data_IF_709744801006
#
_entry.id   IF_709744801006
#
_cell.length_a   1.000
_cell.length_b   1.000
_cell.length_c   1.000
_cell.angle_alpha   90.00
_cell.angle_beta   90.00
_cell.angle_gamma   90.00
#
_symmetry.space_group_name_H-M   'P 1'
#
loop_
_entity.id
_entity.type
_entity.pdbx_description
1 polymer ?
#
# COMPACT_ATOMS: atom_id res chain seq x y z
N UNK A 1 5.43 -6.35 1.96
CA UNK A 1 5.28 -4.65 2.39
C UNK A 1 4.61 -4.99 3.40
N UNK A 2 4.57 -3.93 4.13
CA UNK A 2 3.57 -3.08 5.86
C UNK A 2 3.37 -4.12 6.65
N UNK A 3 3.36 -6.03 6.91
CA UNK A 3 3.70 -6.67 7.61
C UNK A 3 5.14 -6.90 8.01
N UNK A 4 5.41 -5.70 8.79
CA UNK A 4 7.14 -5.55 9.31
C UNK A 4 7.07 -5.19 10.36
N UNK A 5 8.34 -4.91 11.34
CA UNK A 5 8.48 -4.80 12.36
C UNK A 5 8.89 -3.36 12.77
N UNK A 6 8.42 -2.55 11.15
CA UNK A 6 8.56 -1.03 11.28
C UNK A 6 7.34 -0.08 12.18
N UNK A 7 6.52 -0.73 12.81
CA UNK A 7 5.75 0.01 13.35
C UNK A 7 5.72 0.26 14.77
N UNK A 8 5.21 1.43 15.63
CA UNK A 8 5.25 2.00 16.50
C UNK A 8 3.67 1.75 17.30
N UNK A 9 3.35 0.86 18.25
CA UNK A 9 2.36 1.37 19.20
C UNK A 9 1.41 2.47 19.32
N UNK A 10 0.41 2.98 19.12
CA UNK A 10 -0.63 4.06 19.87
C UNK A 10 -1.20 3.55 21.25
N UNK A 11 -0.65 4.32 21.94
CA UNK A 11 -1.38 3.93 23.93
C UNK A 11 -1.69 4.46 24.63
N UNK A 12 -2.51 4.31 25.70
CA UNK A 12 -3.09 5.37 26.88
C UNK A 12 -4.02 6.65 26.46
N UNK A 13 -3.60 7.42 26.49
CA UNK A 13 -4.26 8.84 26.13
C UNK A 13 -4.73 9.25 24.28
N UNK A 14 -3.46 9.06 23.92
CA UNK A 14 -3.41 9.14 22.33
C UNK A 14 -4.26 8.12 21.85
N UNK A 15 -4.29 6.99 22.63
CA UNK A 15 -5.22 5.60 21.61
C UNK A 15 -6.33 5.92 21.77
N UNK A 16 -7.36 6.51 23.31
CA UNK A 16 -8.20 6.67 23.41
C UNK A 16 -8.79 7.92 22.52
N UNK A 17 -8.18 8.81 22.50
CA UNK A 17 -7.84 10.09 20.94
C UNK A 17 -8.97 9.61 20.15
N UNK A 18 -7.35 8.43 19.15
CA UNK A 18 -7.80 7.87 17.88
C UNK A 18 -9.11 7.48 17.84
N UNK A 19 -9.23 6.53 18.80
CA UNK A 19 -10.57 5.87 18.67
C UNK A 19 -12.06 6.29 18.62
N UNK A 20 -11.99 7.61 19.62
CA UNK A 20 -13.05 8.47 19.54
C UNK A 20 -13.61 9.35 18.41
N UNK A 21 -12.07 9.69 17.80
CA UNK A 21 -12.31 10.59 16.59
C UNK A 21 -12.95 9.92 15.47
N UNK A 22 -13.21 7.87 15.50
CA UNK A 22 -13.04 7.17 14.36
C UNK A 22 -13.90 6.30 14.69
N UNK A 23 -14.93 6.52 15.64
CA UNK A 23 -15.71 5.06 15.82
C UNK A 23 -16.96 5.66 15.69
N UNK A 24 -17.64 4.82 14.80
CA UNK A 24 -17.35 3.81 13.72
C UNK A 24 -16.80 3.96 12.55
N UNK A 25 -15.95 3.14 12.45
CA UNK A 25 -14.68 3.76 11.20
C UNK A 25 -15.96 2.80 9.94
N UNK A 26 -15.91 4.42 8.98
CA UNK A 26 -16.68 4.26 7.79
C UNK A 26 -18.13 3.97 8.04
N UNK A 27 -19.17 4.15 9.49
CA UNK A 27 -20.33 3.87 9.65
C UNK A 27 -20.35 2.25 9.99
N UNK A 28 -18.85 1.09 10.20
CA UNK A 28 -19.22 -0.06 9.94
C UNK A 28 -18.89 -0.60 10.87
N UNK A 29 -17.35 -0.35 11.00
CA UNK A 29 -16.26 -1.24 11.72
C UNK A 29 -16.21 -0.71 13.17
N UNK A 30 -16.50 -1.32 14.16
CA UNK A 30 -16.95 -1.00 15.77
C UNK A 30 -15.24 -1.09 16.24
N UNK A 31 -14.44 0.04 16.97
CA UNK A 31 -13.64 0.13 17.84
C UNK A 31 -14.10 0.05 19.34
N UNK A 32 -12.82 -0.99 19.98
CA UNK A 32 -12.61 -0.55 21.77
C UNK A 32 -11.16 -1.07 22.57
N UNK A 33 -10.92 0.45 23.09
CA UNK A 33 -10.01 0.34 23.28
C UNK A 33 -9.23 -1.18 24.37
N UNK A 34 -10.15 -2.19 24.18
CA UNK A 34 -9.81 -3.29 25.23
C UNK A 34 -9.26 -4.35 23.94
N UNK A 35 -9.59 -3.99 23.00
CA UNK A 35 -9.23 -4.94 21.35
C UNK A 35 -8.59 -4.43 20.48
N UNK A 36 -8.63 -3.27 20.42
CA UNK A 36 -8.60 -2.57 19.21
C UNK A 36 -7.13 -2.00 19.05
N UNK A 37 -5.69 -2.40 18.37
CA UNK A 37 -4.34 -2.42 18.32
C UNK A 37 -4.55 -0.83 16.91
N UNK A 38 -4.06 -0.05 17.32
CA UNK A 38 -3.70 1.38 16.62
C UNK A 38 -2.00 1.06 16.55
N UNK A 39 -1.69 1.38 15.87
CA UNK A 39 0.17 1.47 15.56
C UNK A 39 0.16 2.54 14.07
N UNK A 40 1.58 3.34 14.29
CA UNK A 40 1.85 4.13 13.12
C UNK A 40 3.49 4.06 12.67
N UNK A 41 3.61 4.42 12.14
CA UNK A 41 5.15 4.31 11.14
C UNK A 41 5.01 5.93 10.05
N UNK A 42 6.62 6.02 10.30
CA UNK A 42 6.93 7.01 9.45
C UNK A 42 6.92 6.38 7.79
N UNK A 43 7.20 7.85 6.91
CA UNK A 43 6.81 7.40 5.64
C UNK A 43 8.27 7.81 4.75
N UNK A 44 8.98 7.38 4.50
CA UNK A 44 10.47 8.10 4.06
C UNK A 44 10.44 9.43 3.20
N UNK A 45 9.24 9.49 2.75
CA UNK A 45 8.64 10.18 1.14
C UNK A 45 8.06 11.32 2.27
N UNK A 46 7.74 11.37 3.05
CA UNK A 46 7.47 12.61 3.62
C UNK A 46 8.08 12.87 5.59
N UNK A 47 7.93 14.17 5.45
CA UNK A 47 8.44 14.68 6.78
C UNK A 47 7.50 14.44 8.03
N UNK A 48 6.70 14.57 7.93
CA UNK A 48 5.62 14.79 8.96
C UNK A 48 4.21 14.25 9.17
N UNK A 49 4.14 13.05 7.84
CA UNK A 49 2.94 12.52 7.44
C UNK A 49 3.50 10.80 8.27
N UNK A 50 2.69 10.86 9.46
CA UNK A 50 2.47 9.03 9.58
C UNK A 50 1.40 8.78 8.97
N UNK A 51 1.87 6.84 9.00
CA UNK A 51 0.72 6.34 8.17
C UNK A 51 0.43 5.59 9.22
N UNK A 52 -1.03 5.47 10.07
CA UNK A 52 -1.63 4.67 10.68
C UNK A 52 -2.31 3.33 10.12
N UNK A 53 -2.21 2.37 11.29
CA UNK A 53 -3.07 0.86 10.86
C UNK A 53 -3.67 1.09 12.09
N UNK A 54 -4.88 0.37 11.89
CA UNK A 54 -5.90 -0.05 12.67
C UNK A 54 -6.58 -1.43 12.73
N UNK A 55 -6.53 -2.33 13.99
CA UNK A 55 -6.92 -4.12 13.91
C UNK A 55 -7.74 -3.96 14.85
N UNK A 56 -8.75 -4.87 14.70
CA UNK A 56 -9.60 -5.58 15.88
C UNK A 56 -9.84 -7.00 15.41
N UNK A 57 -9.89 -7.51 15.98
CA UNK A 57 -10.01 -9.37 15.99
C UNK A 57 -11.57 -9.50 15.83
N UNK A 58 -12.70 -8.58 16.48
CA UNK A 58 -13.97 -8.37 15.19
C UNK A 58 -14.38 -8.48 13.96
N UNK A 59 -13.22 -7.99 13.83
CA UNK A 59 -13.75 -7.72 12.49
C UNK A 59 -13.59 -8.43 11.49
N UNK A 60 -14.56 -8.39 10.23
CA UNK A 60 -14.47 -9.72 8.98
C UNK A 60 -13.95 -8.92 7.92
N UNK A 61 -13.01 -9.44 7.18
CA UNK A 61 -12.36 -10.66 7.73
C UNK A 61 -11.35 -10.52 8.66
N UNK A 62 -10.44 -11.62 9.43
CA UNK A 62 -9.83 -11.43 10.53
C UNK A 62 -8.53 -10.71 10.20
N UNK A 63 -8.14 -10.60 8.84
CA UNK A 63 -7.09 -10.14 8.31
C UNK A 63 -7.02 -9.00 7.99
N UNK A 64 -7.96 -8.26 8.09
CA UNK A 64 -8.26 -6.70 7.75
C UNK A 64 -7.50 -5.73 8.68
N UNK A 65 -7.16 -4.89 8.09
CA UNK A 65 -6.54 -3.71 8.75
C UNK A 65 -7.20 -2.49 7.63
N UNK A 66 -7.27 -1.14 8.68
CA UNK A 66 -7.94 -0.01 8.16
C UNK A 66 -6.41 1.07 7.96
N UNK A 67 -6.44 1.90 6.97
CA UNK A 67 -5.39 2.81 7.43
C UNK A 67 -5.50 4.18 7.05
N UNK A 68 -4.84 4.84 7.84
CA UNK A 68 -4.79 6.52 7.69
C UNK A 68 -3.53 7.05 7.04
N UNK A 69 -3.41 8.02 6.72
CA UNK A 69 -2.31 9.01 6.59
C UNK A 69 -3.00 10.01 8.24
N UNK A 70 -1.68 10.69 8.61
CA UNK A 70 -2.02 11.88 9.60
C UNK A 70 -1.42 12.85 9.37
N UNK A 71 -1.65 13.69 8.99
CA UNK A 71 -0.90 15.47 9.16
C UNK A 71 -1.66 16.23 10.06
N UNK A 72 -0.85 16.28 11.24
CA UNK A 72 -1.14 17.50 12.31
C UNK A 72 -2.66 17.28 13.04
N UNK A 73 -2.59 15.79 13.18
CA UNK A 73 -4.19 15.41 13.94
C UNK A 73 -5.23 15.05 13.04
N UNK A 74 -4.63 15.74 11.63
CA UNK A 74 -6.27 15.49 10.41
C UNK A 74 -5.94 13.90 9.98
N UNK A 75 -7.59 13.34 9.88
CA UNK A 75 -6.95 11.54 9.36
C UNK A 75 -7.38 11.55 7.91
N UNK A 76 -6.86 11.26 6.83
CA UNK A 76 -7.02 11.26 5.88
C UNK A 76 -7.25 9.35 5.37
N UNK A 77 -8.64 8.98 5.56
CA UNK A 77 -8.74 7.48 5.28
C UNK A 77 -8.24 6.77 3.95
N UNK A 78 -7.44 5.64 4.04
CA UNK A 78 -6.55 5.25 2.75
C UNK A 78 -8.22 3.30 2.42
N UNK A 79 -9.21 4.57 1.88
CA UNK A 79 -10.37 3.80 1.59
C UNK A 79 -10.18 2.87 -0.06
N UNK A 80 -8.90 2.79 -0.46
CA UNK A 80 -9.03 1.86 -1.51
C UNK A 80 -8.75 3.07 -3.15
N UNK A 81 -8.82 4.60 -2.57
CA UNK A 81 -8.93 5.37 -3.91
C UNK A 81 -7.60 6.11 -3.99
N UNK A 82 -7.26 6.92 -4.85
CA UNK A 82 -6.12 8.05 -4.84
C UNK A 82 -6.44 9.54 -4.21
N UNK A 83 -7.66 10.12 -4.01
CA UNK A 83 -7.90 11.48 -3.60
C UNK A 83 -7.48 11.26 -2.19
N UNK A 84 -7.42 10.75 -1.03
CA UNK A 84 -7.02 10.87 0.39
C UNK A 84 -5.25 11.01 -0.01
N UNK A 85 -4.65 10.44 -0.97
CA UNK A 85 -3.27 10.02 -0.92
C UNK A 85 -2.52 11.74 -1.90
N UNK A 86 -3.67 12.59 -2.86
CA UNK A 86 -3.61 13.22 -3.46
C UNK A 86 -3.72 14.28 -2.52
N UNK A 87 -4.67 14.63 -1.79
CA UNK A 87 -4.67 15.67 -1.11
C UNK A 87 -3.88 15.46 0.24
N UNK A 88 -3.09 14.56 0.94
CA UNK A 88 -2.17 14.97 1.92
C UNK A 88 -1.15 15.21 0.64
N UNK A 89 -0.35 15.05 -0.44
CA UNK A 89 0.55 15.45 -1.08
C UNK A 89 0.50 16.66 -1.15
N UNK A 90 -1.27 17.69 -1.24
CA UNK A 90 -1.24 19.01 -2.17
C UNK A 90 -0.61 19.49 -0.48
N UNK A 91 -1.30 18.93 0.68
CA UNK A 91 -1.40 19.82 2.26
C UNK A 91 -0.18 19.86 2.80
N UNK A 92 0.52 18.72 2.74
CA UNK A 92 1.83 18.08 3.23
C UNK A 92 3.07 17.65 1.85
N UNK A 93 3.59 18.04 0.91
CA UNK A 93 4.55 18.01 0.13
C UNK A 93 5.00 16.81 0.49
N UNK A 94 4.95 15.55 -0.76
CA UNK A 94 5.50 14.68 -0.54
C UNK A 94 7.37 14.75 -1.18
N UNK A 95 7.97 14.42 -0.20
CA UNK A 95 9.54 14.42 -1.18
C UNK A 95 10.02 13.12 -1.73
N UNK A 96 9.78 13.18 -3.43
CA UNK A 96 9.87 11.61 -3.78
C UNK A 96 11.27 12.29 -4.29
N UNK A 97 12.31 11.08 -4.02
CA UNK A 97 14.11 10.95 -4.62
C UNK A 97 14.09 10.35 -5.03
N UNK A 98 15.30 9.89 -6.00
CA UNK A 98 15.88 8.95 -6.42
C UNK A 98 16.12 7.61 -5.08
N UNK A 99 16.72 8.15 -4.20
CA UNK A 99 16.88 7.21 -3.26
C UNK A 99 14.88 6.23 -2.67
N UNK A 100 14.18 7.00 -2.79
CA UNK A 100 12.96 6.71 -2.11
C UNK A 100 11.83 6.72 -3.34
N UNK A 101 11.61 6.61 -4.60
CA UNK A 101 10.66 6.48 -5.88
C UNK A 101 10.04 5.22 -5.57
N UNK A 102 10.83 4.21 -5.25
CA UNK A 102 10.35 3.02 -5.35
C UNK A 102 9.65 2.49 -3.95
N UNK A 103 9.52 3.23 -2.96
CA UNK A 103 8.76 3.06 -1.60
C UNK A 103 7.38 3.93 -2.12
N UNK A 104 7.67 4.99 -2.67
CA UNK A 104 6.53 5.69 -2.96
C UNK A 104 5.32 4.89 -3.77
N UNK A 105 6.17 4.33 -4.74
CA UNK A 105 5.61 3.47 -6.38
C UNK A 105 4.76 2.17 -5.21
N UNK A 106 5.33 1.66 -4.39
CA UNK A 106 5.04 0.40 -3.80
C UNK A 106 4.37 1.31 -3.13
N UNK A 107 3.83 2.11 -2.25
CA UNK A 107 2.75 2.98 -1.11
C UNK A 107 1.61 2.83 -2.19
N UNK A 108 1.99 3.78 -3.14
CA UNK A 108 0.95 3.83 -4.22
C UNK A 108 0.09 3.04 -5.09
N UNK A 109 0.50 1.42 -5.32
CA UNK A 109 0.04 0.55 -5.75
C UNK A 109 -0.51 0.29 -5.11
N UNK A 110 -0.06 -0.53 -3.83
CA UNK A 110 -0.97 -0.48 -2.55
C UNK A 110 -1.85 -0.20 -2.07
N UNK A 111 -2.17 1.23 -1.67
CA UNK A 111 -3.22 1.98 -1.54
C UNK A 111 -4.37 1.98 -2.59
N UNK A 112 -3.96 2.16 -3.76
CA UNK A 112 -4.90 2.53 -4.47
C UNK A 112 -5.27 1.42 -5.03
N UNK A 113 -6.56 1.12 -5.04
CA UNK A 113 -7.24 -0.71 -5.79
C UNK A 113 -7.57 -0.41 -7.08
N UNK A 114 -7.99 -1.11 -7.99
CA UNK A 114 -8.78 -1.67 -8.97
C UNK A 114 -9.99 -2.32 -8.70
N UNK A 115 -10.58 -2.97 -8.98
CA UNK A 115 -12.06 -3.42 -9.21
C UNK A 115 -11.62 -4.74 -8.53
N UNK A 116 -10.58 -5.26 -8.83
CA UNK A 116 -10.20 -6.71 -8.45
C UNK A 116 -9.39 -6.81 -7.02
N UNK A 117 -8.69 -5.76 -6.55
CA UNK A 117 -8.20 -5.06 -5.44
C UNK A 117 -6.73 -4.70 -5.56
N UNK A 118 -5.73 -4.85 -5.01
CA UNK A 118 -4.39 -3.99 -5.19
C UNK A 118 -3.57 -4.40 -6.31
N UNK A 119 -2.98 -3.39 -6.93
CA UNK A 119 -2.02 -3.50 -8.06
C UNK A 119 -0.49 -3.55 -6.51
N UNK A 120 0.06 -5.10 -6.27
CA UNK A 120 0.59 -5.54 -5.46
C UNK A 120 2.17 -5.44 -6.71
N UNK A 121 3.12 -4.67 -6.21
CA UNK A 121 4.46 -4.54 -6.59
C UNK A 121 5.09 -5.62 -6.20
N UNK A 122 5.27 -6.61 -6.96
CA UNK A 122 6.08 -8.10 -6.42
C UNK A 122 7.43 -8.00 -6.66
N UNK A 123 8.35 -7.98 -5.52
CA UNK A 123 9.72 -7.58 -5.52
C UNK A 123 9.90 -9.37 -5.33
N UNK A 124 9.35 -10.26 -4.64
CA UNK A 124 10.23 -11.54 -4.42
C UNK A 124 8.99 -12.42 -3.90
N UNK A 125 9.19 -13.77 -4.10
CA UNK A 125 8.15 -15.11 -3.20
C UNK A 125 7.90 -14.71 -2.21
N UNK A 126 8.88 -13.87 -1.08
CA UNK A 126 8.94 -14.21 0.63
C UNK A 126 7.79 -13.07 0.82
N UNK A 127 7.15 -12.26 0.31
CA UNK A 127 6.46 -10.93 0.51
C UNK A 127 5.33 -11.80 0.98
N UNK A 128 5.38 -11.01 2.48
CA UNK A 128 3.73 -11.75 2.88
C UNK A 128 2.74 -11.46 2.21
N UNK A 129 2.11 -10.76 1.24
CA UNK A 129 1.18 -10.85 0.02
C UNK A 129 1.24 -11.64 -0.82
N UNK A 130 2.22 -12.32 -1.58
CA UNK A 130 2.21 -13.25 -2.33
C UNK A 130 2.10 -14.68 -1.80
N UNK A 131 0.52 -15.32 -2.12
CA UNK A 131 0.41 -16.54 -1.91
C UNK A 131 0.86 -17.23 -1.84
N UNK A 132 1.19 -18.32 -0.89
CA UNK A 132 2.19 -19.30 -0.74
C UNK A 132 1.50 -20.60 -0.83
N UNK A 133 -0.01 -21.09 -0.56
CA UNK A 133 -0.35 -22.07 -1.27
C UNK A 133 -1.06 -22.31 -3.12
N UNK A 134 0.20 -22.47 -3.66
CA UNK A 134 0.22 -22.74 -5.04
C UNK A 134 0.42 -23.53 -5.05
N UNK A 135 -0.29 -23.96 -6.61
CA UNK A 135 0.33 -25.29 -7.65
C UNK A 135 1.56 -24.83 -8.27
N UNK A 136 2.43 -25.59 -8.56
CA UNK A 136 3.31 -26.12 -9.13
C UNK A 136 3.30 -25.04 -10.42
N UNK A 137 2.67 -24.63 -11.31
CA UNK A 137 2.63 -24.46 -12.68
C UNK A 137 2.82 -22.98 -12.15
N UNK A 138 2.01 -21.98 -10.98
CA UNK A 138 1.73 -21.13 -10.73
C UNK A 138 3.08 -20.44 -10.24
N UNK A 139 3.63 -21.69 -8.83
CA UNK A 139 5.05 -21.20 -8.45
C UNK A 139 5.80 -21.09 -9.41
N UNK A 140 5.79 -21.56 -10.38
CA UNK A 140 7.25 -21.76 -11.38
C UNK A 140 7.17 -20.76 -12.49
N UNK A 141 5.73 -20.25 -12.66
CA UNK A 141 5.91 -18.75 -13.75
C UNK A 141 6.19 -17.59 -12.25
N UNK A 142 5.87 -17.25 -10.92
CA UNK A 142 6.15 -16.54 -9.98
C UNK A 142 7.57 -16.48 -9.93
N UNK A 143 8.65 -17.72 -9.54
CA UNK A 143 9.61 -17.59 -9.37
C UNK A 143 10.54 -16.94 -10.73
N UNK A 144 9.80 -17.59 -11.98
CA UNK A 144 10.87 -16.94 -13.44
C UNK A 144 10.50 -15.61 -13.55
N UNK A 145 9.17 -15.06 -12.89
CA UNK A 145 9.55 -13.80 -13.44
C UNK A 145 9.62 -12.56 -12.26
N UNK A 146 8.89 -12.55 -11.27
CA UNK A 146 9.05 -12.13 -9.87
C UNK A 146 10.55 -11.48 -9.63
N UNK A 147 10.62 -10.09 -9.85
CA UNK A 147 12.18 -9.43 -9.44
C UNK A 147 11.91 -7.87 -8.93
N UNK A 148 13.00 -7.52 -8.06
CA UNK A 148 12.88 -6.22 -7.59
C UNK A 148 12.54 -5.16 -8.56
N UNK A 149 11.37 -3.96 -7.97
CA UNK A 149 11.34 -2.93 -8.87
C UNK A 149 12.48 -2.11 -8.92
N UNK A 150 12.52 -1.34 -10.06
CA UNK A 150 13.65 -0.77 -10.60
C UNK A 150 13.66 0.63 -10.74
N UNK A 151 14.70 1.68 -10.46
CA UNK A 151 14.70 3.13 -11.23
C UNK A 151 15.73 3.12 -12.08
N UNK A 152 15.28 3.21 -13.15
CA UNK A 152 16.29 3.85 -14.05
C UNK A 152 16.79 5.32 -14.45
N UNK A 153 16.13 6.17 -14.29
CA UNK A 153 16.46 8.22 -14.80
C UNK A 153 15.07 8.52 -13.89
N UNK A 154 15.35 10.31 -14.59
CA UNK A 154 14.48 10.69 -14.89
C UNK A 154 14.18 11.19 -16.50
N UNK A 155 13.16 11.40 -16.96
CA UNK A 155 12.84 11.64 -18.20
C UNK A 155 13.11 13.30 -18.24
N UNK A 156 12.79 13.80 -19.50
CA UNK A 156 12.94 15.53 -19.66
C UNK A 156 12.01 16.60 -18.76
N UNK A 157 10.68 15.71 -18.20
CA UNK A 157 10.05 16.74 -17.34
C UNK A 157 10.36 16.46 -16.05
N UNK A 158 11.56 15.83 -16.12
CA UNK A 158 11.93 15.01 -14.13
C UNK A 158 11.14 14.34 -13.91
N UNK A 159 10.20 13.37 -14.12
CA UNK A 159 9.59 11.94 -13.33
C UNK A 159 10.73 11.15 -13.89
N UNK A 160 10.13 10.34 -12.74
CA UNK A 160 11.23 9.09 -12.25
C UNK A 160 10.42 7.90 -12.87
N UNK A 161 11.18 7.46 -13.91
CA UNK A 161 10.89 5.81 -14.73
C UNK A 161 11.74 4.74 -13.98
N UNK A 162 10.80 4.24 -13.36
CA UNK A 162 10.36 3.29 -12.58
C UNK A 162 9.85 1.93 -13.46
N UNK A 163 10.53 0.27 -13.34
CA UNK A 163 10.02 -0.64 -13.81
C UNK A 163 9.83 -1.46 -12.91
N UNK A 164 8.53 -2.24 -13.27
CA UNK A 164 8.07 -3.08 -11.70
C UNK A 164 7.10 -4.48 -12.20
N UNK A 165 6.81 -5.38 -11.28
CA UNK A 165 6.20 -6.95 -11.97
C UNK A 165 4.93 -6.08 -11.17
N UNK A 166 3.75 -6.35 -11.41
CA UNK A 166 2.84 -6.05 -11.11
C UNK A 166 2.35 -7.08 -10.49
N UNK A 167 1.09 -7.85 -9.39
CA UNK A 167 0.77 -8.96 -9.57
C UNK A 167 -0.66 -8.13 -9.12
N UNK A 168 -1.64 -8.49 -10.05
CA UNK A 168 -3.10 -7.64 -9.82
C UNK A 168 -4.13 -8.81 -10.29
N UNK A 169 -4.91 -9.11 -9.43
CA UNK A 169 -6.08 -10.22 -9.16
C UNK A 169 -5.89 -11.50 -9.13
N UNK A 170 -5.79 -11.95 -10.24
CA UNK A 170 -5.06 -13.42 -10.68
C UNK A 170 -4.18 -13.46 -11.76
N UNK A 171 -3.02 -12.40 -11.83
CA UNK A 171 -2.13 -12.26 -13.42
C UNK A 171 -0.50 -11.24 -13.04
N UNK A 172 0.07 -11.17 -13.54
CA UNK A 172 1.02 -10.60 -13.24
C UNK A 172 1.63 -9.46 -14.15
N UNK A 173 2.06 -8.99 -14.33
CA UNK A 173 2.42 -7.74 -15.26
C UNK A 173 3.41 -7.37 -15.35
N UNK A 174 4.82 -7.15 -16.55
CA UNK A 174 5.72 -6.16 -16.81
C UNK A 174 4.97 -4.91 -16.33
N UNK A 175 5.00 -3.71 -16.17
CA UNK A 175 4.71 -2.61 -16.26
C UNK A 175 5.72 -1.66 -15.89
N UNK A 176 5.65 -0.16 -17.00
CA UNK A 176 6.76 1.37 -16.44
C UNK A 176 5.74 2.04 -16.28
N UNK A 177 6.23 2.71 -15.33
CA UNK A 177 5.70 3.74 -14.07
C UNK A 177 6.02 4.88 -14.59
N UNK A 178 6.21 6.55 -14.83
CA UNK A 178 6.41 7.67 -14.76
C UNK A 178 6.11 7.84 -13.19
N UNK A 179 6.44 8.17 -12.43
CA UNK A 179 6.63 9.00 -10.64
C UNK A 179 6.67 10.26 -11.18
N UNK A 180 5.62 11.37 -10.70
CA UNK A 180 5.63 12.62 -10.89
C UNK A 180 6.50 13.23 -9.84
N UNK A 181 7.31 14.48 -9.25
CA UNK A 181 7.73 14.77 -8.01
C UNK A 181 6.69 14.91 -6.56
N UNK A 182 5.70 15.28 -7.44
CA UNK A 182 3.88 15.77 -6.62
C UNK A 182 3.83 14.64 -6.38
N UNK A 183 4.11 13.25 -6.87
CA UNK A 183 3.63 12.09 -6.05
C UNK A 183 1.83 11.81 -7.21
N UNK A 184 1.96 12.28 -8.35
CA UNK A 184 0.90 11.52 -9.46
C UNK A 184 2.26 10.34 -9.78
N UNK A 185 1.58 9.60 -10.11
CA UNK A 185 1.52 8.26 -10.88
C UNK A 185 1.48 7.86 -11.89
N UNK A 186 1.66 7.56 -13.01
CA UNK A 186 1.68 7.26 -15.17
C UNK A 186 1.47 5.68 -14.97
N UNK A 187 0.43 5.29 -15.74
CA UNK A 187 1.52 3.84 -15.88
C UNK A 187 1.22 3.83 -17.31
N UNK A 188 2.89 3.65 -18.04
CA UNK A 188 3.01 4.01 -19.45
C UNK A 188 2.60 2.90 -20.12
N UNK A 189 3.11 1.88 -19.53
CA UNK A 189 2.67 0.46 -20.77
C UNK A 189 2.44 -0.57 -19.18
N UNK A 190 1.93 -2.25 -19.70
CA UNK A 190 1.68 -3.09 -18.83
C UNK A 190 1.38 -4.20 -19.83
N UNK A 191 2.70 -4.96 -19.47
CA UNK A 191 2.37 -6.48 -20.80
C UNK A 191 1.91 -7.42 -19.84
N UNK A 192 1.25 -7.95 -20.25
CA UNK A 192 0.90 -9.69 -19.18
C UNK A 192 1.88 -10.55 -19.67
N UNK A 193 2.48 -11.01 -18.32
CA UNK A 193 3.39 -12.09 -17.93
C UNK A 193 2.59 -13.30 -17.88
N UNK A 194 1.68 -13.81 -17.17
CA UNK A 194 1.06 -14.58 -16.82
C UNK A 194 -0.87 -14.49 -16.73
N UNK A 195 -1.72 -14.92 -16.62
CA UNK A 195 -2.98 -14.46 -16.44
C UNK A 195 -3.38 -16.11 -16.31
N UNK A 196 -5.03 -16.24 -15.38
CA UNK A 196 -5.50 -17.23 -14.61
C UNK A 196 -4.54 -18.31 -13.58
N UNK A 197 -4.01 -17.37 -12.85
CA UNK A 197 -3.22 -18.17 -11.46
C UNK A 197 -4.50 -18.67 -11.00
N UNK A 198 -3.80 -19.64 -9.81
CA UNK A 198 -5.05 -20.50 -9.49
C UNK A 198 -5.45 -19.40 -8.14
N UNK A 199 -5.18 -18.58 -7.79
CA UNK A 199 -4.82 -17.35 -6.63
C UNK A 199 -4.98 -15.79 -6.48
N UNK A 200 -5.61 -15.54 -5.68
CA UNK A 200 -5.59 -13.99 -5.90
C UNK A 200 -5.05 -13.20 -4.32
N UNK A 201 -5.01 -11.87 -4.78
CA UNK A 201 -3.70 -11.58 -3.50
C UNK A 201 -5.50 -11.22 -2.75
N UNK A 202 -4.54 -11.63 -1.36
CA UNK A 202 -5.63 -11.67 0.06
C UNK A 202 -4.95 -10.45 0.51
N UNK A 203 -5.05 -8.79 0.49
CA UNK A 203 -4.56 -7.68 1.27
C UNK A 203 -5.99 -6.90 1.64
N UNK A 204 -6.88 -7.17 2.25
CA UNK A 204 -8.16 -6.66 2.70
C UNK A 204 -7.68 -5.25 3.28
N UNK A 205 -8.52 -4.21 2.59
CA UNK A 205 -8.45 -3.02 3.31
C UNK A 205 -9.80 -2.63 3.34
N UNK A 206 -10.63 -1.63 3.89
CA UNK A 206 -11.95 -0.95 3.95
C UNK A 206 -11.68 0.39 3.65
#
# INVERSE_FOLDING_TARGET
MYQDNNWVPVEGEELAGFLDQVNPIGGKYRVSPATTRVEYRMLPFYDQVAMIRVKDPSWTPANLFIYYLTDQGNLYWLNGTSPPIHEVNAKAPVKITDDNVLEYLKFFCFFVRGEEGPFLIAENMDDPYIPKNIDARTRSVMEGTIHPATYESRNEKGFFMCDAVVYYSNALFTANFAVQPGGMIEMLNDDPIAADLSVRIDAPIA
#
